data_IF_887146452104
#
_entry.id   IF_887146452104
#
_cell.length_a   1.000
_cell.length_b   1.000
_cell.length_c   1.000
_cell.angle_alpha   90.00
_cell.angle_beta   90.00
_cell.angle_gamma   90.00
#
_symmetry.space_group_name_H-M   'P 1'
#
loop_
_entity.id
_entity.type
_entity.pdbx_description
1 polymer ?
#
# COMPACT_ATOMS: atom_id res chain seq x y z
N UNK A 1 6.81 3.94 22.60
CA UNK A 1 7.79 3.95 21.26
C UNK A 1 8.05 2.01 21.56
N UNK A 2 8.12 1.62 22.45
CA UNK A 2 8.55 0.14 23.09
C UNK A 2 7.37 -0.76 22.65
N UNK A 3 6.31 0.08 23.07
CA UNK A 3 4.70 -0.47 23.17
C UNK A 3 4.62 -0.43 21.59
N UNK A 4 4.60 0.02 20.13
CA UNK A 4 4.53 0.18 19.21
C UNK A 4 5.23 -0.96 18.41
N UNK A 5 6.44 -1.13 19.11
CA UNK A 5 7.18 -2.03 18.30
C UNK A 5 6.86 -3.96 18.72
N UNK A 6 6.27 -3.61 20.28
CA UNK A 6 5.77 -4.89 20.37
C UNK A 6 3.88 -5.74 20.21
N UNK A 7 3.35 -4.03 19.87
CA UNK A 7 2.50 -3.90 19.15
C UNK A 7 1.99 -4.57 17.75
N UNK A 8 2.87 -4.34 16.73
CA UNK A 8 2.95 -4.76 15.26
C UNK A 8 2.89 -6.43 15.13
N UNK A 9 3.73 -7.35 16.04
CA UNK A 9 3.29 -8.44 15.20
C UNK A 9 2.21 -8.94 16.24
N UNK A 10 1.86 -8.17 17.40
CA UNK A 10 0.32 -8.69 18.10
C UNK A 10 -0.77 -8.39 17.45
N UNK A 11 -0.92 -7.27 16.70
CA UNK A 11 -1.60 -7.16 16.26
C UNK A 11 -2.44 -8.02 14.84
N UNK A 12 -1.39 -8.32 14.31
CA UNK A 12 -0.93 -9.49 13.27
C UNK A 12 -1.62 -10.85 13.37
N UNK A 13 -0.82 -11.30 14.40
CA UNK A 13 -0.80 -12.85 15.22
C UNK A 13 -1.79 -12.94 16.38
N UNK A 14 -2.07 -12.01 17.02
CA UNK A 14 -2.52 -12.38 18.60
C UNK A 14 -3.62 -11.67 19.02
N UNK A 15 -3.56 -10.16 18.23
CA UNK A 15 -4.97 -9.71 18.40
C UNK A 15 -5.69 -9.78 18.32
N UNK A 16 -6.68 -10.57 18.92
CA UNK A 16 -8.16 -10.96 18.35
C UNK A 16 -8.68 -9.16 18.29
N UNK A 17 -9.48 -8.86 17.49
CA UNK A 17 -10.02 -7.47 16.49
C UNK A 17 -11.56 -8.06 16.74
N UNK A 18 -12.26 -7.35 17.81
CA UNK A 18 -13.63 -7.74 17.59
C UNK A 18 -14.39 -6.73 16.57
N UNK A 19 -14.93 -7.28 15.60
CA UNK A 19 -15.56 -6.84 15.00
C UNK A 19 -17.30 -6.87 15.11
N UNK A 20 -18.13 -5.55 15.41
CA UNK A 20 -19.76 -5.47 15.08
C UNK A 20 -19.66 -6.00 13.67
N UNK A 21 -20.82 -6.75 13.53
CA UNK A 21 -21.43 -7.03 12.02
C UNK A 21 -22.60 -7.45 12.20
N UNK A 22 -23.52 -6.05 11.76
CA UNK A 22 -24.70 -6.47 11.83
C UNK A 22 -25.54 -7.08 13.42
N UNK A 23 -25.29 -6.28 14.18
CA UNK A 23 -25.75 -6.26 15.57
C UNK A 23 -24.69 -7.50 16.52
N UNK A 24 -24.15 -8.42 15.73
CA UNK A 24 -23.30 -9.38 16.46
C UNK A 24 -22.08 -9.02 16.89
N UNK A 25 -20.87 -9.46 17.48
CA UNK A 25 -19.64 -9.17 18.14
C UNK A 25 -18.77 -10.48 17.64
N UNK A 26 -18.21 -10.59 16.59
CA UNK A 26 -17.37 -11.67 16.40
C UNK A 26 -15.84 -11.04 16.95
N UNK A 27 -14.90 -12.21 16.91
CA UNK A 27 -13.68 -12.06 17.94
C UNK A 27 -12.93 -12.63 16.55
N UNK A 28 -11.83 -12.40 16.26
CA UNK A 28 -11.17 -13.04 14.88
C UNK A 28 -9.76 -12.04 14.89
N UNK A 29 -8.48 -13.28 13.97
CA UNK A 29 -7.06 -12.24 14.02
C UNK A 29 -7.64 -11.27 12.62
N UNK A 30 -6.67 -10.14 12.85
CA UNK A 30 -6.69 -9.27 11.23
C UNK A 30 -6.22 -9.99 10.01
N UNK A 31 -5.47 -11.36 10.01
CA UNK A 31 -5.28 -12.26 9.31
C UNK A 31 -6.92 -12.66 8.74
N UNK A 32 -7.72 -13.49 9.62
CA UNK A 32 -9.09 -13.81 9.13
C UNK A 32 -9.89 -13.17 8.84
N UNK A 33 -9.89 -11.64 9.20
CA UNK A 33 -10.51 -10.72 9.24
C UNK A 33 -10.67 -10.13 7.60
N UNK A 34 -9.01 -9.85 7.08
CA UNK A 34 -8.54 -9.99 6.29
C UNK A 34 -8.91 -10.76 4.77
N UNK A 35 -8.81 -12.50 5.07
CA UNK A 35 -9.05 -13.27 4.49
C UNK A 35 -10.84 -13.40 4.45
N UNK A 36 -11.82 -13.00 5.39
CA UNK A 36 -13.24 -12.91 5.26
C UNK A 36 -13.65 -11.62 4.54
N UNK A 37 -12.89 -10.79 4.32
CA UNK A 37 -13.50 -9.69 3.85
C UNK A 37 -13.03 -9.92 2.31
N UNK A 38 -11.86 -10.35 2.06
CA UNK A 38 -11.34 -10.25 0.00
C UNK A 38 -12.64 -11.40 -0.19
N UNK A 39 -12.78 -12.65 0.56
CA UNK A 39 -13.72 -13.62 0.20
C UNK A 39 -15.26 -13.19 -0.12
N UNK A 40 -16.06 -12.43 1.11
CA UNK A 40 -16.70 -11.62 0.66
C UNK A 40 -16.82 -10.71 -0.40
N UNK A 41 -16.34 -10.05 -0.52
CA UNK A 41 -15.84 -8.99 -1.84
C UNK A 41 -15.49 -10.01 -2.82
N UNK A 42 -15.02 -10.89 -2.90
CA UNK A 42 -15.09 -11.75 -4.00
C UNK A 42 -16.56 -12.59 -4.18
N UNK A 43 -17.03 -13.39 -3.60
CA UNK A 43 -18.27 -13.61 -3.54
C UNK A 43 -19.15 -12.44 -4.39
N UNK A 44 -19.38 -11.18 -3.72
CA UNK A 44 -20.27 -10.28 -4.01
C UNK A 44 -19.81 -9.78 -5.67
N UNK A 45 -18.89 -10.05 -6.03
CA UNK A 45 -18.11 -9.55 -7.35
C UNK A 45 -18.41 -10.64 -7.99
N UNK A 46 -18.18 -12.15 -7.93
CA UNK A 46 -18.69 -13.27 -8.84
C UNK A 46 -19.78 -13.90 -8.97
N UNK A 47 -20.49 -13.98 -7.67
CA UNK A 47 -21.94 -14.59 -7.37
C UNK A 47 -21.43 -15.90 -6.78
N UNK A 48 -20.31 -16.58 -6.96
CA UNK A 48 -19.72 -17.84 -6.66
C UNK A 48 -18.98 -17.46 -5.18
N UNK A 49 -19.62 -18.52 -4.46
CA UNK A 49 -19.26 -18.43 -2.89
C UNK A 49 -17.72 -19.06 -2.78
N UNK A 50 -17.17 -19.98 -3.55
CA UNK A 50 -15.62 -20.96 -3.72
C UNK A 50 -14.81 -20.17 -5.03
N UNK A 51 -15.04 -18.88 -5.54
CA UNK A 51 -13.71 -18.61 -6.34
C UNK A 51 -12.56 -18.28 -5.00
N UNK A 52 -12.14 -19.57 -4.81
CA UNK A 52 -10.33 -19.57 -4.33
C UNK A 52 -9.58 -19.43 -5.55
N UNK A 53 -9.13 -18.11 -5.53
CA UNK A 53 -8.74 -17.72 -6.79
C UNK A 53 -7.30 -18.25 -6.72
N UNK A 54 -7.07 -19.16 -7.42
CA UNK A 54 -6.02 -19.89 -6.94
C UNK A 54 -4.43 -19.31 -6.84
N UNK A 55 -3.93 -20.01 -5.62
CA UNK A 55 -2.70 -19.98 -5.30
C UNK A 55 -1.89 -18.91 -5.32
N UNK A 56 -2.35 -17.14 -5.25
CA UNK A 56 -1.27 -16.13 -5.22
C UNK A 56 -2.18 -16.21 -3.69
N UNK A 57 -0.64 -16.36 -3.03
CA UNK A 57 -0.35 -15.83 -1.14
C UNK A 57 -0.15 -14.29 -1.65
N UNK A 58 -1.67 -13.53 -1.31
CA UNK A 58 -0.85 -11.60 -1.63
C UNK A 58 -0.67 -11.77 -0.16
N UNK A 59 0.55 -11.58 -0.27
CA UNK A 59 0.60 -10.26 1.06
C UNK A 59 -0.11 -9.18 1.44
N UNK A 60 -0.94 -9.19 2.28
CA UNK A 60 -1.93 -7.84 2.05
C UNK A 60 -0.91 -6.92 1.82
N UNK A 61 -1.60 -5.75 1.10
CA UNK A 61 -0.69 -4.01 1.08
C UNK A 61 -1.93 -3.96 2.11
N UNK A 62 -0.78 -3.42 3.12
CA UNK A 62 -0.60 -3.10 4.56
C UNK A 62 -0.64 -1.31 4.64
N UNK A 63 -1.26 -0.74 5.27
CA UNK A 63 -1.15 0.89 5.79
C UNK A 63 -1.51 1.32 7.07
N UNK A 64 -0.35 1.64 7.63
CA UNK A 64 0.15 1.67 9.30
C UNK A 64 -0.30 3.50 9.07
N UNK A 65 -1.14 4.15 10.04
CA UNK A 65 -1.09 5.78 10.41
C UNK A 65 -0.97 5.69 11.70
N UNK A 66 -0.07 6.66 12.09
CA UNK A 66 -0.29 7.03 13.31
C UNK A 66 -0.92 8.53 13.08
N UNK A 67 -2.02 8.49 14.32
CA UNK A 67 -2.92 9.79 14.26
C UNK A 67 -3.12 10.56 15.60
N UNK A 68 -1.83 9.76 16.32
CA UNK A 68 -1.71 10.88 17.18
C UNK A 68 -0.39 10.97 18.78
N UNK A 69 0.38 11.42 18.67
CA UNK A 69 1.35 11.24 19.52
C UNK A 69 1.87 12.07 20.52
N UNK A 70 2.73 11.97 21.71
CA UNK A 70 2.71 13.34 22.34
C UNK A 70 4.71 13.34 22.56
N UNK A 71 5.15 14.33 22.43
CA UNK A 71 6.27 14.61 22.20
C UNK A 71 7.01 14.57 21.03
N UNK A 72 6.45 14.63 20.23
CA UNK A 72 6.92 14.46 18.98
C UNK A 72 7.48 15.74 18.37
N UNK A 73 8.99 15.85 18.31
CA UNK A 73 9.19 16.99 17.35
C UNK A 73 8.66 16.76 15.93
N UNK A 74 8.79 17.96 15.39
CA UNK A 74 7.77 18.45 13.80
C UNK A 74 9.40 18.67 13.36
N UNK A 75 10.35 19.61 13.65
CA UNK A 75 11.56 19.64 12.85
C UNK A 75 12.57 19.14 12.98
N UNK A 76 12.57 18.42 13.51
CA UNK A 76 13.52 17.49 13.86
C UNK A 76 13.36 16.22 12.57
N UNK A 77 14.40 15.64 11.90
CA UNK A 77 14.24 14.37 10.69
C UNK A 77 14.59 13.55 11.89
N UNK A 78 13.66 12.26 11.39
CA UNK A 78 14.09 10.47 11.83
C UNK A 78 15.51 10.40 11.74
N UNK A 79 15.93 9.75 13.03
CA UNK A 79 17.56 9.39 12.42
C UNK A 79 17.08 8.02 12.74
N UNK A 80 18.52 7.95 11.72
CA UNK A 80 19.05 6.79 11.27
C UNK A 80 19.11 5.48 13.00
N UNK A 81 18.53 4.09 12.71
CA UNK A 81 18.28 3.36 13.60
C UNK A 81 17.75 3.86 14.49
N UNK A 82 17.45 5.26 15.02
CA UNK A 82 16.71 5.31 15.97
C UNK A 82 15.40 5.03 16.12
N UNK A 83 14.44 5.12 17.33
CA UNK A 83 13.05 4.47 18.32
C UNK A 83 12.20 5.39 17.16
N UNK A 84 12.13 5.94 16.06
CA UNK A 84 11.21 6.21 14.86
C UNK A 84 11.53 5.20 13.89
N UNK A 85 12.79 5.47 13.52
CA UNK A 85 12.94 4.36 12.51
C UNK A 85 12.81 2.76 12.59
N UNK A 86 13.13 2.52 13.92
CA UNK A 86 12.92 0.57 14.10
C UNK A 86 11.43 0.83 14.38
N UNK A 87 10.19 1.29 14.95
CA UNK A 87 8.82 1.68 15.09
C UNK A 87 8.06 1.34 13.69
N UNK A 88 8.49 2.55 12.86
CA UNK A 88 7.87 2.47 11.38
C UNK A 88 8.45 1.21 10.30
N UNK A 89 9.81 0.47 10.84
CA UNK A 89 10.26 -0.86 10.39
C UNK A 89 9.35 -1.93 10.68
N UNK A 90 9.36 -2.00 12.00
CA UNK A 90 8.46 -2.76 12.62
C UNK A 90 6.79 -2.84 11.84
N UNK A 91 6.30 -1.91 12.03
CA UNK A 91 4.88 -1.72 11.32
C UNK A 91 4.90 -2.10 9.84
N UNK A 92 5.90 -1.41 9.05
CA UNK A 92 5.81 -2.13 7.60
C UNK A 92 5.89 -3.71 7.47
N UNK A 93 6.90 -4.42 8.13
CA UNK A 93 7.35 -5.89 7.83
C UNK A 93 6.61 -6.42 9.03
N UNK A 94 5.61 -5.85 9.66
CA UNK A 94 4.94 -6.83 10.91
C UNK A 94 5.40 -7.50 11.46
N UNK A 95 6.21 -7.45 12.47
CA UNK A 95 7.45 -8.18 12.90
C UNK A 95 8.07 -7.41 13.71
N UNK A 96 8.28 -8.02 15.39
CA UNK A 96 8.60 -7.13 16.52
C UNK A 96 10.13 -7.43 16.02
N UNK A 97 10.79 -6.17 16.03
CA UNK A 97 12.01 -6.25 16.05
C UNK A 97 12.81 -7.06 17.62
N UNK A 98 13.02 -8.30 17.82
CA UNK A 98 14.22 -8.25 18.50
C UNK A 98 15.38 -9.16 17.53
N UNK A 99 16.70 -8.74 17.45
CA UNK A 99 17.79 -9.55 17.51
C UNK A 99 18.70 -9.71 15.91
N UNK A 100 19.44 -8.86 15.87
CA UNK A 100 20.67 -8.81 15.11
C UNK A 100 20.05 -8.39 13.87
N UNK A 101 19.02 -8.10 13.02
CA UNK A 101 18.58 -7.92 11.37
C UNK A 101 18.99 -6.39 11.39
N UNK A 102 19.88 -6.51 10.79
CA UNK A 102 20.00 -4.96 10.31
C UNK A 102 19.21 -4.23 9.36
N UNK A 103 18.61 -2.85 10.09
CA UNK A 103 17.45 -2.13 9.69
C UNK A 103 17.46 -1.86 8.06
N UNK A 104 16.75 -1.54 7.60
CA UNK A 104 16.84 -1.22 6.23
C UNK A 104 17.40 0.04 6.40
N UNK A 105 18.08 0.66 5.52
CA UNK A 105 18.46 2.09 5.42
C UNK A 105 16.99 3.14 5.43
N UNK A 106 17.39 4.03 6.18
CA UNK A 106 16.05 5.10 6.07
C UNK A 106 15.90 5.91 5.03
N UNK A 107 16.74 5.73 4.27
CA UNK A 107 17.03 6.73 2.82
C UNK A 107 15.85 5.78 1.66
N UNK A 108 16.42 4.94 1.85
CA UNK A 108 15.96 3.66 0.70
C UNK A 108 14.54 3.19 0.79
N UNK A 109 14.10 3.16 1.95
CA UNK A 109 12.20 3.21 2.49
C UNK A 109 11.84 4.40 2.71
N UNK A 110 12.56 5.71 2.76
CA UNK A 110 11.40 6.97 2.73
C UNK A 110 10.99 7.05 1.48
N UNK A 111 9.80 7.35 1.19
CA UNK A 111 9.30 7.75 0.12
C UNK A 111 8.63 8.96 0.05
N UNK A 112 9.38 10.28 -0.76
CA UNK A 112 9.10 11.76 -0.24
C UNK A 112 7.80 12.12 -0.50
N UNK A 113 7.41 12.77 0.39
CA UNK A 113 6.22 13.64 0.51
C UNK A 113 6.31 14.78 -0.34
N UNK A 114 5.09 15.06 -1.36
CA UNK A 114 5.50 15.96 -2.42
C UNK A 114 4.76 17.21 -1.98
N UNK A 115 4.62 17.51 -0.90
CA UNK A 115 4.25 18.71 -0.48
C UNK A 115 4.97 20.48 -0.10
N UNK A 116 3.99 21.10 0.02
CA UNK A 116 5.24 22.15 0.45
C UNK A 116 5.17 22.23 1.78
N UNK A 117 4.59 22.09 2.43
CA UNK A 117 4.42 22.08 3.99
C UNK A 117 4.57 20.62 4.71
N UNK A 118 6.03 19.91 3.55
CA UNK A 118 6.44 18.99 4.61
C UNK A 118 7.47 19.53 5.69
N UNK A 119 7.43 19.00 6.89
CA UNK A 119 8.25 19.23 8.05
C UNK A 119 9.17 17.84 8.14
N UNK A 120 10.51 17.95 8.51
CA UNK A 120 11.57 16.75 8.71
C UNK A 120 11.24 16.09 9.53
N UNK A 121 10.53 16.03 10.35
CA UNK A 121 9.97 14.76 11.05
C UNK A 121 8.97 14.06 10.36
N UNK A 122 8.33 14.69 9.35
CA UNK A 122 7.58 13.64 8.52
C UNK A 122 8.35 12.66 7.47
N UNK A 123 7.39 11.69 7.92
CA UNK A 123 7.86 10.12 7.02
C UNK A 123 6.93 9.46 6.58
N UNK A 124 7.17 9.07 5.41
CA UNK A 124 6.01 8.59 4.62
C UNK A 124 7.04 7.19 4.68
N UNK A 125 7.29 6.07 5.27
CA UNK A 125 8.11 4.73 5.41
C UNK A 125 7.18 4.03 4.62
N UNK A 126 7.85 2.80 3.80
CA UNK A 126 7.08 1.95 3.37
C UNK A 126 8.35 0.49 2.14
N UNK A 127 7.37 -0.51 2.39
CA UNK A 127 8.56 -1.97 2.07
C UNK A 127 7.53 -2.03 0.46
N UNK A 128 8.05 -3.40 0.14
CA UNK A 128 6.74 -3.51 -1.33
C UNK A 128 5.26 -3.87 -1.22
N UNK A 129 5.12 -4.16 -0.29
CA UNK A 129 3.72 -4.58 0.51
C UNK A 129 3.06 -3.84 1.64
N UNK A 130 3.77 -2.45 2.40
CA UNK A 130 3.45 -2.02 3.27
C UNK A 130 4.10 -0.33 2.99
N UNK A 131 3.34 0.19 3.99
CA UNK A 131 3.72 1.82 4.28
C UNK A 131 3.16 2.33 5.29
N UNK A 132 3.74 3.15 6.34
CA UNK A 132 3.80 3.36 7.32
C UNK A 132 3.77 4.98 7.24
N UNK A 133 2.86 5.70 8.16
CA UNK A 133 2.67 7.68 8.25
C UNK A 133 3.13 7.47 9.40
N UNK A 134 3.76 8.78 9.23
CA UNK A 134 4.72 9.08 10.29
C UNK A 134 4.47 10.44 10.31
N UNK A 135 3.44 11.53 10.84
CA UNK A 135 3.29 12.98 10.33
C UNK A 135 3.11 13.71 11.41
N UNK A 136 4.56 14.30 12.21
CA UNK A 136 4.08 14.27 14.05
C UNK A 136 3.25 16.34 13.76
N UNK A 137 3.76 16.68 12.64
CA UNK A 137 2.91 17.95 12.41
C UNK A 137 1.37 17.93 12.25
N UNK A 138 0.73 16.84 12.55
CA UNK A 138 -0.99 16.80 12.74
C UNK A 138 -1.08 16.44 13.93
N UNK A 139 0.03 16.15 14.90
CA UNK A 139 -0.09 15.62 16.27
C UNK A 139 -0.79 16.69 16.95
N UNK A 140 -0.13 17.91 16.99
CA UNK A 140 -0.47 18.65 17.89
C UNK A 140 -1.85 20.02 17.16
N UNK A 141 -2.39 19.30 16.41
CA UNK A 141 -3.34 20.76 15.78
C UNK A 141 -4.91 19.96 16.54
N UNK A 142 -5.54 20.53 16.75
CA UNK A 142 -6.75 20.41 17.38
C UNK A 142 -8.42 19.54 16.22
N UNK A 143 -7.85 20.58 15.29
CA UNK A 143 -8.84 19.91 13.99
C UNK A 143 -8.47 18.55 12.88
N UNK A 144 -7.24 18.16 13.50
CA UNK A 144 -6.72 17.21 12.32
C UNK A 144 -6.77 15.92 12.22
N UNK A 145 -7.45 15.59 12.80
CA UNK A 145 -8.31 14.06 12.55
C UNK A 145 -8.60 13.27 11.19
N UNK A 146 -9.21 14.83 10.26
CA UNK A 146 -10.00 14.77 8.64
C UNK A 146 -8.56 14.66 7.82
N UNK A 147 -7.72 15.40 8.15
CA UNK A 147 -6.10 14.91 7.28
C UNK A 147 -6.12 13.98 6.61
N UNK A 148 -5.34 13.55 8.22
CA UNK A 148 -4.54 11.70 8.19
C UNK A 148 -5.79 11.05 7.72
N UNK A 149 -6.62 10.82 7.89
CA UNK A 149 -7.50 10.07 7.99
C UNK A 149 -7.73 10.31 6.38
N UNK A 150 -8.52 11.38 5.79
CA UNK A 150 -7.98 10.87 4.19
C UNK A 150 -6.81 10.81 3.73
N UNK A 151 -5.73 11.10 4.00
CA UNK A 151 -4.72 10.78 3.43
C UNK A 151 -4.54 8.87 3.41
N UNK A 152 -4.74 8.85 4.30
CA UNK A 152 -4.73 7.46 4.21
C UNK A 152 -5.58 6.70 3.80
N UNK A 153 -7.13 6.97 3.82
CA UNK A 153 -7.95 6.44 2.63
C UNK A 153 -7.82 6.37 1.53
N UNK A 154 -7.17 7.80 1.14
CA UNK A 154 -6.96 7.75 -0.56
C UNK A 154 -5.78 7.10 -1.16
N UNK A 155 -4.67 7.12 0.25
CA UNK A 155 -3.57 5.97 -0.17
C UNK A 155 -4.01 4.24 -0.19
N UNK A 156 -5.33 4.22 0.45
CA UNK A 156 -5.72 2.73 0.47
C UNK A 156 -6.30 2.11 -0.29
N UNK A 157 -7.09 3.50 -1.31
CA UNK A 157 -7.67 3.51 -2.41
C UNK A 157 -6.92 3.38 -3.66
N UNK A 158 -5.63 3.76 -3.76
CA UNK A 158 -4.59 4.04 -4.66
C UNK A 158 -4.21 2.27 -4.27
N UNK A 159 -3.74 1.93 -3.45
CA UNK A 159 -2.69 0.92 -3.41
C UNK A 159 -4.02 -0.24 -3.95
N UNK A 160 -5.34 -0.25 -3.70
CA UNK A 160 -6.54 -0.86 -4.23
C UNK A 160 -6.70 -0.94 -5.72
N UNK A 161 -6.64 0.10 -6.41
CA UNK A 161 -6.51 0.29 -7.47
C UNK A 161 -5.58 0.07 -8.96
N UNK A 162 -4.37 0.42 -8.17
CA UNK A 162 -3.46 -0.45 -8.19
C UNK A 162 -2.82 -1.68 -8.57
N UNK A 163 -3.39 -2.36 -7.30
CA UNK A 163 -3.30 -4.23 -7.52
C UNK A 163 -4.37 -4.57 -7.83
N UNK A 164 -6.00 -3.57 -8.38
CA UNK A 164 -6.75 -4.73 -9.11
C UNK A 164 -6.17 -4.21 -10.94
N UNK A 165 -5.71 -2.93 -10.49
CA UNK A 165 -5.07 -2.89 -12.49
C UNK A 165 -3.91 -3.85 -12.98
N UNK A 166 -3.04 -3.43 -11.99
CA UNK A 166 -1.88 -4.34 -11.69
C UNK A 166 -1.43 -5.43 -12.25
N UNK A 167 -2.53 -6.37 -11.42
CA UNK A 167 -3.08 -8.15 -11.58
C UNK A 167 -3.73 -7.98 -12.86
N UNK A 168 -4.58 -7.23 -13.67
CA UNK A 168 -5.40 -7.28 -15.22
C UNK A 168 -3.92 -6.74 -16.16
N UNK A 169 -2.92 -6.11 -15.75
CA UNK A 169 -1.99 -5.90 -16.78
C UNK A 169 -0.57 -6.79 -16.79
N UNK A 170 -0.22 -7.67 -15.45
CA UNK A 170 0.27 -8.48 -15.53
C UNK A 170 -0.11 -9.91 -16.49
N UNK A 171 -1.38 -10.08 -15.99
CA UNK A 171 -1.97 -11.08 -17.18
C UNK A 171 -2.15 -11.06 -18.57
N UNK A 172 -2.53 -9.59 -19.09
CA UNK A 172 -2.41 -8.98 -20.41
C UNK A 172 -0.78 -9.35 -20.71
N UNK A 173 -0.06 -9.10 -19.94
CA UNK A 173 1.32 -9.28 -20.55
C UNK A 173 1.52 -10.79 -21.37
N UNK A 174 0.98 -11.57 -20.31
CA UNK A 174 0.93 -12.98 -20.19
C UNK A 174 1.04 -13.63 -21.25
N UNK A 175 -0.95 -12.88 -21.76
CA UNK A 175 -1.42 -13.39 -22.62
C UNK A 175 -0.65 -12.81 -24.10
N UNK A 176 0.22 -11.45 -23.87
CA UNK A 176 1.35 -11.25 -25.08
C UNK A 176 1.74 -11.96 -25.29
N UNK A 177 2.58 -12.26 -24.34
CA UNK A 177 3.92 -13.28 -24.30
C UNK A 177 3.66 -14.50 -25.11
N UNK A 178 2.06 -15.41 -24.56
CA UNK A 178 2.33 -16.30 -25.19
C UNK A 178 1.52 -16.56 -26.69
N UNK A 179 1.61 -15.08 -26.86
CA UNK A 179 1.53 -14.96 -28.73
C UNK A 179 -0.52 -14.98 -28.93
N UNK A 180 -0.89 -14.84 -27.86
CA UNK A 180 -2.70 -14.87 -27.95
C UNK A 180 -2.78 -13.11 -28.11
N UNK A 181 -3.78 -13.02 -29.00
CA UNK A 181 -4.54 -11.83 -29.70
C UNK A 181 -5.72 -11.29 -28.79
N UNK A 182 -5.54 -10.12 -28.02
CA UNK A 182 -6.07 -9.32 -27.60
C UNK A 182 -7.10 -9.13 -28.22
N UNK A 183 -8.47 -9.32 -28.07
CA UNK A 183 -9.69 -8.88 -28.98
C UNK A 183 -10.27 -8.26 -27.99
N UNK A 184 -11.33 -7.62 -28.97
CA UNK A 184 -12.68 -6.45 -28.28
C UNK A 184 -12.13 -6.16 -27.23
N UNK A 185 -13.39 -6.22 -25.85
CA UNK A 185 -13.06 -5.22 -24.71
C UNK A 185 -12.06 -5.79 -23.88
N UNK A 186 -11.18 -7.02 -24.25
CA UNK A 186 -9.73 -7.05 -23.32
C UNK A 186 -8.73 -6.60 -23.65
N UNK A 187 -8.65 -5.86 -25.13
CA UNK A 187 -7.73 -4.89 -25.40
C UNK A 187 -8.35 -3.51 -24.71
N UNK A 188 -9.85 -3.19 -24.75
CA UNK A 188 -9.85 -2.23 -24.51
C UNK A 188 -9.66 -1.58 -22.79
N UNK A 189 -9.81 -2.72 -21.79
CA UNK A 189 -9.73 -3.03 -20.61
C UNK A 189 -8.25 -2.64 -20.19
N UNK A 190 -7.19 -3.52 -21.47
CA UNK A 190 -5.80 -3.05 -20.91
C UNK A 190 -5.29 -1.64 -21.35
N UNK A 191 -5.72 -1.72 -22.46
CA UNK A 191 -5.01 -0.16 -23.05
C UNK A 191 -5.46 1.04 -21.77
N UNK A 192 -6.71 1.06 -20.95
CA UNK A 192 -7.52 1.73 -19.59
C UNK A 192 -6.47 1.36 -18.82
N UNK A 193 -6.10 0.26 -18.60
CA UNK A 193 -5.72 -0.41 -17.18
C UNK A 193 -4.26 0.67 -17.48
N UNK A 194 -3.20 0.20 -18.09
CA UNK A 194 -1.58 0.24 -18.38
C UNK A 194 -1.73 2.16 -18.62
N UNK A 195 -2.98 2.92 -19.28
CA UNK A 195 -2.88 4.26 -19.46
C UNK A 195 -2.86 4.55 -17.69
N UNK A 196 -3.70 4.22 -17.08
CA UNK A 196 -4.05 4.66 -15.71
C UNK A 196 -2.53 4.66 -14.85
N UNK A 197 -2.41 3.18 -14.91
CA UNK A 197 -1.01 3.10 -13.90
C UNK A 197 -0.09 3.73 -14.26
N UNK A 198 0.38 3.98 -15.58
CA UNK A 198 1.16 5.10 -16.40
C UNK A 198 1.31 6.53 -15.82
N UNK A 199 0.06 6.77 -15.60
CA UNK A 199 -0.27 8.24 -14.87
C UNK A 199 0.06 7.92 -13.10
N UNK A 200 -0.45 6.97 -12.92
CA UNK A 200 0.49 6.92 -11.31
C UNK A 200 1.82 6.93 -11.68
N UNK A 201 2.84 6.21 -12.62
CA UNK A 201 4.12 6.15 -12.23
C UNK A 201 4.92 7.48 -13.02
N UNK A 202 3.95 8.00 -14.29
CA UNK A 202 4.91 9.24 -15.12
C UNK A 202 4.14 10.18 -15.09
N UNK A 203 2.97 10.39 -15.07
CA UNK A 203 1.91 11.65 -15.11
C UNK A 203 2.42 12.69 -14.20
N UNK A 204 2.06 13.69 -15.03
CA UNK A 204 1.95 15.35 -14.51
C UNK A 204 1.35 15.65 -12.64
N UNK A 205 2.63 15.80 -11.96
CA UNK A 205 1.80 16.52 -10.76
C UNK A 205 0.97 17.51 -10.87
N UNK A 206 0.86 18.81 -11.98
CA UNK A 206 -0.10 19.33 -12.39
C UNK A 206 -1.17 18.61 -12.63
N UNK A 207 -1.51 18.02 -13.21
CA UNK A 207 -2.51 17.61 -13.88
C UNK A 207 -3.29 16.41 -13.32
N UNK A 208 -2.40 15.69 -12.30
CA UNK A 208 -2.74 14.15 -11.99
C UNK A 208 -2.42 14.53 -10.42
N UNK A 209 -3.22 14.30 -9.76
CA UNK A 209 -3.06 13.70 -8.33
C UNK A 209 -1.86 12.43 -8.14
N UNK A 210 -0.90 12.76 -7.59
CA UNK A 210 0.11 11.78 -7.61
C UNK A 210 0.95 11.65 -6.90
N UNK A 211 0.65 10.44 -5.39
CA UNK A 211 1.73 10.70 -4.40
C UNK A 211 2.83 9.44 -4.90
N UNK A 212 3.94 10.29 -4.75
CA UNK A 212 4.93 9.55 -4.91
C UNK A 212 5.17 7.78 -4.34
N UNK A 213 3.85 7.28 -3.53
CA UNK A 213 3.81 5.91 -3.35
C UNK A 213 3.39 5.25 -4.36
N UNK A 214 2.22 5.50 -4.76
CA UNK A 214 2.04 5.24 -6.17
C UNK A 214 2.88 4.63 -7.48
N UNK A 215 3.90 5.72 -7.40
CA UNK A 215 4.68 5.51 -8.40
C UNK A 215 5.83 3.94 -7.55
N UNK A 216 6.35 4.18 -6.59
CA UNK A 216 7.02 3.51 -5.44
C UNK A 216 6.45 2.06 -5.44
N UNK A 217 5.18 1.88 -5.46
CA UNK A 217 4.34 1.00 -5.20
C UNK A 217 4.59 0.07 -6.47
N UNK A 218 4.29 0.39 -7.15
CA UNK A 218 4.81 0.10 -9.06
C UNK A 218 5.80 -0.75 -9.57
N UNK A 219 7.20 0.20 -8.85
CA UNK A 219 8.31 -0.43 -8.84
C UNK A 219 8.89 -1.54 -7.77
N UNK A 220 8.27 -1.30 -6.41
CA UNK A 220 8.57 -2.23 -5.66
C UNK A 220 7.52 -3.72 -6.01
N UNK A 221 7.18 -3.93 -6.82
CA UNK A 221 5.58 -4.98 -6.91
C UNK A 221 6.28 -5.49 -8.72
N UNK A 222 7.17 -5.66 -9.33
CA UNK A 222 7.58 -5.89 -10.48
C UNK A 222 6.15 -5.33 -11.84
N UNK A 223 5.62 -4.09 -11.34
CA UNK A 223 4.62 -3.84 -12.44
C UNK A 223 5.11 -3.17 -13.68
N UNK A 224 6.26 -2.70 -13.51
CA UNK A 224 6.67 -2.03 -14.61
C UNK A 224 7.01 -3.32 -15.74
N UNK A 225 7.80 -4.01 -16.01
CA UNK A 225 8.48 -5.04 -16.96
C UNK A 225 6.55 -5.50 -17.56
N UNK A 226 5.88 -5.73 -16.64
CA UNK A 226 4.57 -5.62 -17.40
C UNK A 226 4.31 -4.97 -18.26
N UNK A 227 3.98 -3.76 -17.50
CA UNK A 227 3.30 -2.15 -17.72
C UNK A 227 3.82 -2.04 -19.40
N UNK A 228 5.83 -2.20 -19.49
CA UNK A 228 6.15 -2.03 -20.74
C UNK A 228 5.96 -2.98 -22.13
N UNK A 229 5.76 -4.29 -21.38
CA UNK A 229 5.29 -5.35 -22.44
C UNK A 229 3.54 -4.86 -22.96
N UNK A 230 2.63 -4.69 -21.90
CA UNK A 230 1.71 -4.18 -22.81
C UNK A 230 1.44 -2.83 -23.49
N UNK A 231 2.46 -1.87 -23.10
CA UNK A 231 2.76 -0.71 -23.88
C UNK A 231 3.81 -1.06 -25.24
N UNK A 232 3.89 -2.18 -24.89
CA UNK A 232 5.12 -2.21 -26.63
C UNK A 232 4.18 -2.86 -27.78
N UNK A 233 2.67 -3.96 -27.11
CA UNK A 233 1.78 -4.47 -27.65
C UNK A 233 1.35 -3.35 -28.53
N UNK A 234 0.71 -2.19 -27.78
CA UNK A 234 0.35 -1.01 -28.41
C UNK A 234 0.56 0.32 -28.92
N UNK A 235 2.28 -0.29 -29.26
CA UNK A 235 3.06 0.61 -29.64
C UNK A 235 3.46 2.04 -29.24
N UNK A 236 3.28 1.64 -27.90
CA UNK A 236 3.92 3.15 -27.01
C UNK A 236 4.83 3.26 -26.35
N UNK A 237 5.91 4.12 -26.64
CA UNK A 237 6.98 3.87 -25.48
C UNK A 237 7.19 3.21 -24.05
N UNK A 238 8.48 2.77 -23.86
CA UNK A 238 8.36 2.35 -22.29
C UNK A 238 8.23 3.29 -21.01
N UNK A 239 7.93 3.46 -20.17
CA UNK A 239 8.02 4.16 -18.93
C UNK A 239 8.96 4.23 -18.38
#
# INVERSE_FOLDING_TARGET
MSELIQFAPMLRRASIVTLRQSGNLSSSTLTDLAEMTLSRLTQLRTGVATARGHGVALDPFSIATIIRGTGAMTTLPAIEGGAIHSALEALTRWQSPPDNRRLTDLAQTRIPLGTADVQAGDVLYGHARSRAIWMPRHFMQTQTRASLGCYHRNLVWTALQIDSLGSLVKQGATLIATGKALRGTQRTMLQRAYGILSRFHSGSSEVTYRTLSSKRHLEDNDMIPALNAVRGAFQRPPL
#
